data_IF_263979959603
#
_entry.id   IF_263979959603
#
_cell.length_a   1.000
_cell.length_b   1.000
_cell.length_c   1.000
_cell.angle_alpha   90.00
_cell.angle_beta   90.00
_cell.angle_gamma   90.00
#
_symmetry.space_group_name_H-M   'P 1'
#
loop_
_entity.id
_entity.type
_entity.pdbx_description
1 polymer ?
#
# COMPACT_ATOMS: atom_id res chain seq x y z
N UNK A 1 -5.05 -21.62 -20.57
CA UNK A 1 -4.55 -20.93 -19.44
C UNK A 1 -5.11 -19.49 -19.60
N UNK A 2 -6.31 -19.04 -18.32
CA UNK A 2 -6.22 -17.78 -18.02
C UNK A 2 -4.79 -17.21 -17.14
N UNK A 3 -4.41 -15.43 -17.75
CA UNK A 3 -3.64 -15.17 -17.00
C UNK A 3 -2.98 -15.08 -15.39
N UNK A 4 -4.25 -15.04 -15.08
CA UNK A 4 -4.16 -15.57 -13.78
C UNK A 4 -3.62 -16.71 -13.22
N UNK A 5 -3.68 -17.85 -14.30
CA UNK A 5 -3.57 -19.04 -14.17
C UNK A 5 -2.09 -19.05 -14.00
N UNK A 6 -1.71 -18.16 -15.16
CA UNK A 6 -0.13 -18.25 -15.03
C UNK A 6 0.08 -18.05 -14.31
N UNK A 7 0.19 -16.64 -13.64
CA UNK A 7 0.61 -15.62 -12.37
C UNK A 7 0.58 -16.69 -10.95
N UNK A 8 -0.82 -17.31 -10.93
CA UNK A 8 -0.45 -18.69 -9.64
C UNK A 8 0.36 -19.99 -10.08
N UNK A 9 0.75 -20.00 -11.59
CA UNK A 9 1.80 -21.19 -11.85
C UNK A 9 2.95 -20.60 -11.72
N UNK A 10 3.18 -19.61 -11.92
CA UNK A 10 4.59 -18.83 -11.31
C UNK A 10 5.00 -18.92 -10.31
N UNK A 11 3.96 -18.46 -8.96
CA UNK A 11 4.32 -18.22 -7.90
C UNK A 11 4.43 -19.87 -7.00
N UNK A 12 3.51 -20.83 -7.84
CA UNK A 12 3.72 -22.42 -7.03
C UNK A 12 5.19 -22.74 -7.57
N UNK A 13 5.55 -22.30 -8.95
CA UNK A 13 7.29 -22.83 -9.17
C UNK A 13 8.23 -22.07 -8.55
N UNK A 14 8.02 -20.80 -7.81
CA UNK A 14 8.60 -20.06 -7.22
C UNK A 14 8.42 -21.01 -5.50
N UNK A 15 7.18 -21.10 -5.23
CA UNK A 15 7.41 -21.64 -3.92
C UNK A 15 8.42 -23.01 -3.82
N UNK A 16 8.09 -24.03 -5.00
CA UNK A 16 8.95 -25.58 -5.34
C UNK A 16 10.18 -24.86 -5.54
N UNK A 17 10.61 -23.78 -6.46
CA UNK A 17 12.29 -23.42 -6.41
C UNK A 17 12.53 -23.23 -5.11
N UNK A 18 12.07 -21.79 -4.35
CA UNK A 18 12.43 -21.79 -3.27
C UNK A 18 12.53 -22.62 -2.03
N UNK A 19 11.59 -23.74 -1.45
CA UNK A 19 11.63 -24.63 -1.25
C UNK A 19 12.75 -25.56 -0.97
N UNK A 20 12.89 -26.13 -2.37
CA UNK A 20 14.37 -26.84 -3.20
C UNK A 20 15.37 -26.53 -3.03
N UNK A 21 16.00 -24.57 -2.70
CA UNK A 21 16.78 -24.37 -2.42
C UNK A 21 17.31 -24.25 -1.32
N UNK A 22 15.81 -24.17 -0.32
CA UNK A 22 16.20 -24.23 0.95
C UNK A 22 16.71 -25.88 1.65
N UNK A 23 15.96 -26.74 1.13
CA UNK A 23 16.53 -28.41 1.63
C UNK A 23 17.84 -28.40 0.53
N UNK A 24 18.66 -27.53 -0.22
CA UNK A 24 20.10 -27.80 -0.59
C UNK A 24 20.98 -27.07 0.25
N UNK A 25 20.31 -26.08 0.83
CA UNK A 25 21.59 -25.35 1.99
C UNK A 25 21.11 -23.80 1.17
N UNK A 26 20.43 -23.67 1.06
CA UNK A 26 20.03 -22.21 0.41
C UNK A 26 20.97 -21.53 -0.85
N UNK A 27 21.39 -21.90 -1.57
CA UNK A 27 22.88 -21.68 -2.42
C UNK A 27 22.45 -20.43 -3.26
N UNK A 28 21.56 -20.38 -3.32
CA UNK A 28 20.48 -19.08 -4.54
C UNK A 28 20.03 -18.26 -3.79
N UNK A 29 19.97 -18.00 -2.23
CA UNK A 29 19.28 -17.09 -1.60
C UNK A 29 17.52 -17.67 -1.69
N UNK A 30 17.16 -18.38 -2.27
CA UNK A 30 15.88 -18.35 -2.78
C UNK A 30 15.37 -18.90 -1.41
N UNK A 31 16.02 -20.04 -0.72
CA UNK A 31 15.45 -20.62 0.46
C UNK A 31 14.89 -19.59 1.44
N UNK A 32 15.67 -18.78 2.05
CA UNK A 32 15.22 -17.50 3.06
C UNK A 32 14.16 -16.43 2.39
N UNK A 33 13.87 -16.43 1.02
CA UNK A 33 12.92 -15.85 0.88
C UNK A 33 11.55 -16.69 0.53
N UNK A 34 11.70 -18.22 0.62
CA UNK A 34 10.66 -18.86 0.77
C UNK A 34 10.26 -19.01 2.54
N UNK A 35 11.26 -18.74 3.08
CA UNK A 35 11.04 -18.69 4.63
C UNK A 35 10.39 -17.38 5.06
N UNK A 36 10.63 -16.14 4.55
CA UNK A 36 10.26 -15.01 4.66
C UNK A 36 9.27 -15.17 4.61
N UNK A 37 8.91 -15.41 3.59
CA UNK A 37 6.96 -15.65 2.66
C UNK A 37 6.07 -16.64 3.81
N UNK A 38 6.41 -17.42 4.55
CA UNK A 38 5.74 -17.91 5.92
C UNK A 38 5.81 -17.20 6.85
N UNK A 39 7.00 -16.50 6.78
CA UNK A 39 7.28 -16.00 8.40
C UNK A 39 6.68 -14.67 8.60
N UNK A 40 5.84 -13.88 7.68
CA UNK A 40 5.19 -12.72 7.12
C UNK A 40 3.53 -13.76 7.96
N UNK A 41 3.13 -14.29 8.47
CA UNK A 41 2.00 -15.04 9.40
C UNK A 41 2.25 -14.25 10.18
N UNK A 42 3.08 -14.61 11.00
CA UNK A 42 2.94 -13.31 12.65
C UNK A 42 2.44 -11.94 12.17
N UNK A 43 3.61 -11.24 11.97
CA UNK A 43 3.10 -9.48 11.53
C UNK A 43 1.92 -9.32 10.62
N UNK A 44 1.68 -10.32 9.59
CA UNK A 44 0.12 -9.66 8.70
C UNK A 44 -0.87 -10.29 10.05
N UNK A 45 -0.84 -11.26 10.42
CA UNK A 45 -2.06 -11.09 11.83
C UNK A 45 -2.15 -10.34 13.00
N UNK A 46 -0.67 -9.82 13.32
CA UNK A 46 -0.99 -9.01 14.16
C UNK A 46 -1.40 -7.46 13.35
N UNK A 47 -1.37 -7.46 12.11
CA UNK A 47 -1.32 -6.15 11.55
C UNK A 47 -2.91 -6.02 10.84
N UNK A 48 -3.82 -7.46 10.51
CA UNK A 48 -4.83 -7.37 10.08
C UNK A 48 -6.14 -8.11 10.99
N UNK A 49 -5.66 -9.04 11.75
CA UNK A 49 -6.81 -10.18 12.26
C UNK A 49 -8.11 -9.48 12.84
N UNK A 50 -7.68 -8.32 14.15
CA UNK A 50 -8.61 -7.71 14.85
C UNK A 50 -9.29 -6.90 13.65
N UNK A 51 -9.21 -6.44 12.52
CA UNK A 51 -10.44 -5.58 11.73
C UNK A 51 -10.72 -6.21 10.97
N UNK A 52 -10.24 -7.63 10.77
CA UNK A 52 -11.14 -8.51 9.52
C UNK A 52 -12.25 -8.71 10.83
N UNK A 53 -11.66 -9.06 11.78
CA UNK A 53 -12.70 -9.59 13.06
C UNK A 53 -14.27 -8.45 13.35
N UNK A 54 -13.32 -7.37 13.43
CA UNK A 54 -14.00 -6.12 14.09
C UNK A 54 -15.28 -6.04 12.02
N UNK A 55 -14.49 -5.79 10.76
CA UNK A 55 -14.99 -5.41 9.88
C UNK A 55 -16.89 -5.16 9.65
N UNK A 56 -16.98 -6.33 10.37
CA UNK A 56 -18.93 -6.25 10.19
C UNK A 56 -19.24 -5.10 11.29
N UNK A 57 -18.76 -5.53 12.28
CA UNK A 57 -19.40 -4.43 13.59
C UNK A 57 -18.99 -3.09 13.40
N UNK A 58 -17.85 -2.61 12.54
CA UNK A 58 -17.32 -1.06 11.98
C UNK A 58 -18.67 -0.85 11.21
N UNK A 59 -18.92 -1.90 10.26
CA UNK A 59 -19.63 -1.61 9.21
C UNK A 59 -21.13 -1.28 9.66
N UNK A 60 -21.72 -2.00 10.49
CA UNK A 60 -22.82 -1.78 11.07
C UNK A 60 -23.09 -0.22 11.69
N UNK A 61 -22.03 0.15 12.21
CA UNK A 61 -22.05 1.43 13.00
C UNK A 61 -21.91 2.64 12.14
N UNK A 62 -20.94 2.14 11.11
CA UNK A 62 -20.43 3.47 9.64
C UNK A 62 -21.08 3.48 8.79
N UNK A 63 -21.68 2.76 8.48
CA UNK A 63 -22.33 1.98 6.81
C UNK A 63 -23.69 3.08 7.22
N UNK A 64 -24.62 3.35 7.92
CA UNK A 64 -25.82 4.36 8.42
C UNK A 64 -25.58 5.71 8.20
N UNK A 65 -24.15 5.71 8.83
CA UNK A 65 -24.29 7.10 8.68
C UNK A 65 -23.54 8.22 7.52
N UNK A 66 -22.44 7.07 6.77
CA UNK A 66 -21.85 7.88 5.49
C UNK A 66 -22.75 7.11 4.17
N UNK A 67 -23.23 6.19 4.65
CA UNK A 67 -24.19 5.30 3.08
C UNK A 67 -24.94 6.21 2.71
N UNK A 68 -25.89 7.03 3.43
CA UNK A 68 -27.37 8.31 3.17
C UNK A 68 -26.07 8.98 2.02
N UNK A 69 -25.23 9.42 2.52
CA UNK A 69 -24.09 10.25 1.85
C UNK A 69 -23.56 9.67 0.31
N UNK A 70 -22.74 8.84 0.64
CA UNK A 70 -22.02 8.26 -0.07
C UNK A 70 -22.46 7.74 -1.79
N UNK A 71 -24.10 7.16 -1.22
CA UNK A 71 -25.19 6.81 -2.23
C UNK A 71 -25.95 7.92 -3.01
N UNK A 72 -25.81 8.91 -2.44
CA UNK A 72 -26.40 10.11 -3.35
C UNK A 72 -25.76 10.74 -3.81
N UNK A 73 -24.23 10.34 -3.94
CA UNK A 73 -23.60 10.94 -5.06
C UNK A 73 -23.10 9.76 -6.25
N UNK A 74 -23.93 8.45 -5.69
CA UNK A 74 -23.66 7.33 -6.71
C UNK A 74 -22.42 6.29 -6.39
N UNK A 75 -22.28 6.69 -5.26
CA UNK A 75 -21.25 5.52 -5.01
C UNK A 75 -21.28 4.70 -3.54
N UNK A 76 -20.58 3.84 -3.47
CA UNK A 76 -21.16 2.33 -2.46
C UNK A 76 -20.35 2.67 -1.20
N UNK A 77 -21.06 2.72 -0.42
CA UNK A 77 -20.31 2.82 1.28
C UNK A 77 -19.05 1.83 1.20
N UNK A 78 -18.94 1.00 0.41
CA UNK A 78 -17.59 0.18 0.21
C UNK A 78 -16.13 1.11 0.36
N UNK A 79 -16.60 1.71 -0.62
CA UNK A 79 -15.15 3.11 -0.74
C UNK A 79 -14.72 3.51 0.58
N UNK A 80 -15.90 3.10 1.40
CA UNK A 80 -14.98 4.06 3.13
C UNK A 80 -13.60 2.87 4.01
N UNK A 81 -13.98 1.52 3.09
CA UNK A 81 -12.68 0.71 3.55
C UNK A 81 -11.07 1.07 3.06
N UNK A 82 -11.49 1.90 1.59
CA UNK A 82 -10.29 2.45 0.83
C UNK A 82 -9.27 3.39 1.75
N UNK A 83 -9.87 3.68 2.93
CA UNK A 83 -8.95 4.98 3.89
C UNK A 83 -7.79 3.62 4.44
N UNK A 84 -7.94 2.42 4.20
CA UNK A 84 -7.31 1.28 5.16
C UNK A 84 -6.28 0.84 3.71
N UNK A 85 -5.30 0.39 4.18
CA UNK A 85 -4.15 -0.52 3.30
C UNK A 85 -5.28 -1.72 2.84
N UNK A 86 -5.23 -2.51 1.42
CA UNK A 86 -5.64 -3.89 1.58
C UNK A 86 -5.33 -4.86 2.71
N UNK A 87 -4.66 -5.14 2.38
CA UNK A 87 -4.09 -6.17 3.67
C UNK A 87 -3.53 -5.68 4.83
N UNK A 88 -3.96 -4.33 5.61
CA UNK A 88 -4.49 -4.08 6.95
C UNK A 88 -6.16 -4.09 7.13
N UNK A 89 -6.34 -5.16 6.67
CA UNK A 89 -8.33 -4.76 6.82
C UNK A 89 -8.94 -3.78 5.92
N UNK A 90 -8.69 -3.45 5.04
CA UNK A 90 -8.76 -2.00 4.26
C UNK A 90 -9.90 -2.89 3.53
N UNK A 91 -9.78 -4.09 2.60
CA UNK A 91 -9.98 -4.90 2.14
C UNK A 91 -11.72 -5.65 3.05
N UNK A 92 -11.39 -6.13 3.88
CA UNK A 92 -12.48 -6.97 4.98
C UNK A 92 -13.57 -5.75 4.61
N UNK A 93 -13.21 -4.77 5.23
CA UNK A 93 -14.10 -3.60 6.12
C UNK A 93 -14.95 -2.98 4.27
N UNK A 94 -14.30 -2.94 3.68
CA UNK A 94 -14.76 -2.87 2.48
C UNK A 94 -16.07 -3.50 1.63
N UNK A 95 -15.52 -4.93 1.93
CA UNK A 95 -16.30 -6.16 1.60
C UNK A 95 -17.57 -6.02 2.47
N UNK A 96 -17.06 -5.71 4.30
CA UNK A 96 -18.72 -5.56 5.29
C UNK A 96 -19.44 -4.61 4.22
N UNK A 97 -18.87 -3.32 3.95
CA UNK A 97 -19.54 -2.67 3.88
C UNK A 97 -20.35 -2.08 2.71
N UNK A 98 -20.25 -3.00 1.49
CA UNK A 98 -20.50 -3.38 0.22
C UNK A 98 -21.68 -3.71 0.34
N UNK A 99 -22.68 -2.61 -0.95
CA UNK A 99 -23.54 -2.98 -1.60
C UNK A 99 -23.98 -3.77 -2.78
N UNK A 100 -22.65 -3.37 -3.55
CA UNK A 100 -22.44 -4.38 -4.55
C UNK A 100 -21.03 -4.90 -4.15
N UNK A 101 -20.81 -6.43 -4.64
CA UNK A 101 -19.52 -7.43 -4.31
C UNK A 101 -18.48 -6.40 -5.21
N UNK A 102 -18.25 -5.79 -6.70
CA UNK A 102 -17.41 -5.27 -7.46
C UNK A 102 -17.09 -4.04 -7.01
N UNK A 103 -17.91 -3.38 -6.15
CA UNK A 103 -17.59 -2.17 -5.65
C UNK A 103 -17.13 -2.30 -4.39
N UNK A 104 -17.47 -3.37 -3.41
CA UNK A 104 -16.25 -4.14 -2.04
C UNK A 104 -15.18 -4.59 -3.08
N UNK A 105 -14.67 -5.20 -3.87
CA UNK A 105 -13.58 -5.97 -4.68
C UNK A 105 -12.79 -4.45 -5.01
N UNK A 106 -13.54 -3.46 -5.99
CA UNK A 106 -13.02 -2.20 -6.25
C UNK A 106 -12.47 -1.64 -5.25
N UNK A 107 -12.97 -0.69 -4.32
CA UNK A 107 -12.69 -0.20 -3.16
C UNK A 107 -11.35 -0.66 -2.14
N UNK A 108 -11.74 -2.27 -2.28
CA UNK A 108 -10.43 -3.32 -1.25
C UNK A 108 -9.49 -3.41 -1.79
N UNK A 109 -9.62 -3.88 -2.66
CA UNK A 109 -8.14 -3.98 -3.79
C UNK A 109 -7.36 -3.05 -4.52
N UNK A 110 -8.47 -2.19 -5.24
CA UNK A 110 -7.45 -0.97 -6.03
C UNK A 110 -7.43 -0.29 -4.98
N UNK A 111 -8.27 0.26 -4.80
CA UNK A 111 -8.25 2.26 -4.42
C UNK A 111 -7.26 1.72 -2.95
N UNK A 112 -7.78 0.81 -2.11
CA UNK A 112 -6.90 0.32 -0.67
C UNK A 112 -5.39 0.34 -0.65
N UNK A 113 -5.41 0.14 -2.05
CA UNK A 113 -3.57 -0.47 -2.26
C UNK A 113 -2.82 1.14 -2.46
N UNK A 114 -3.98 2.27 -2.95
CA UNK A 114 -2.86 3.09 -3.03
C UNK A 114 -3.53 4.11 -2.14
N UNK A 115 -4.61 4.47 -2.09
CA UNK A 115 -5.01 5.62 -0.60
C UNK A 115 -4.65 4.89 0.70
N UNK A 116 -4.96 3.67 0.92
CA UNK A 116 -5.14 3.62 2.34
C UNK A 116 -3.74 2.82 2.93
N UNK A 117 -2.87 2.82 1.84
CA UNK A 117 -1.28 2.30 2.27
C UNK A 117 -0.67 3.52 2.07
N UNK A 118 -1.03 4.77 1.13
CA UNK A 118 -0.38 5.96 1.29
C UNK A 118 -0.59 6.55 2.95
N UNK A 119 -1.84 6.64 3.39
CA UNK A 119 -2.66 7.48 4.50
C UNK A 119 -2.17 7.24 5.76
N UNK A 120 -2.04 5.58 5.82
CA UNK A 120 -2.02 5.49 7.59
C UNK A 120 -0.78 4.43 6.99
N UNK A 121 0.00 4.19 6.14
CA UNK A 121 1.48 3.41 5.98
C UNK A 121 2.17 4.28 5.15
N UNK A 122 2.49 4.90 4.32
CA UNK A 122 3.48 5.40 3.99
C UNK A 122 3.52 6.75 3.94
N UNK A 123 2.57 7.52 4.52
CA UNK A 123 2.91 9.09 5.48
C UNK A 123 3.27 8.92 6.54
N UNK A 124 2.72 8.01 8.06
CA UNK A 124 3.57 8.00 8.95
C UNK A 124 4.58 7.19 8.88
N UNK A 125 4.96 6.13 8.24
CA UNK A 125 6.12 5.10 8.40
C UNK A 125 7.33 6.29 8.05
N UNK A 126 6.77 6.47 6.81
CA UNK A 126 8.18 7.73 5.99
C UNK A 126 8.47 9.02 6.91
N UNK A 127 7.64 9.54 7.61
CA UNK A 127 7.82 10.46 8.52
C UNK A 127 8.98 9.88 9.75
N UNK A 128 8.23 9.15 9.82
CA UNK A 128 9.59 8.62 11.46
C UNK A 128 10.70 7.58 10.48
N UNK A 129 11.33 7.36 9.40
CA UNK A 129 12.22 6.70 9.36
C UNK A 129 13.08 7.77 8.19
N UNK A 130 12.46 8.90 7.59
CA UNK A 130 13.16 9.74 7.18
C UNK A 130 14.33 10.66 7.69
N UNK A 131 15.02 11.16 7.19
CA UNK A 131 16.05 12.41 7.97
C UNK A 131 14.92 13.58 8.05
N UNK A 132 14.83 14.59 9.10
CA UNK A 132 14.14 15.48 8.56
C UNK A 132 14.23 16.80 7.64
N UNK A 133 15.38 16.93 7.22
CA UNK A 133 16.01 17.88 6.27
C UNK A 133 14.93 17.40 4.87
N UNK A 134 15.00 16.10 4.91
CA UNK A 134 14.35 15.23 3.40
C UNK A 134 12.89 15.55 3.24
N UNK A 135 12.38 16.01 4.47
CA UNK A 135 10.57 15.95 4.46
C UNK A 135 10.29 17.23 3.45
N UNK A 136 10.88 17.64 2.88
CA UNK A 136 10.40 18.92 1.50
C UNK A 136 10.07 18.47 0.64
N UNK A 137 10.83 17.63 0.54
CA UNK A 137 11.01 16.70 -1.21
C UNK A 137 10.35 15.43 -0.23
N UNK A 138 9.87 15.00 0.40
CA UNK A 138 8.36 13.60 0.62
C UNK A 138 7.87 14.20 0.87
N UNK A 139 6.93 15.85 1.59
CA UNK A 139 5.77 16.44 1.18
C UNK A 139 5.15 16.97 0.06
N UNK A 140 6.30 17.17 -1.57
CA UNK A 140 6.28 17.17 -2.35
C UNK A 140 5.59 16.31 -3.25
N UNK A 141 6.64 15.66 -3.15
CA UNK A 141 6.77 13.93 -3.60
C UNK A 141 5.62 13.18 -3.33
N UNK A 142 4.66 13.38 -2.20
CA UNK A 142 3.35 12.89 -1.72
C UNK A 142 2.40 13.59 -2.53
N UNK A 143 2.23 14.80 -2.05
CA UNK A 143 1.50 15.56 -3.32
C UNK A 143 1.18 15.48 -4.95
N UNK A 144 2.28 15.37 -5.59
CA UNK A 144 2.32 14.90 -6.39
C UNK A 144 1.77 13.44 -6.97
N UNK A 145 2.02 12.65 -6.09
CA UNK A 145 1.57 10.97 -6.21
C UNK A 145 0.22 11.14 -5.90
N UNK A 146 -0.44 11.77 -4.67
CA UNK A 146 -1.98 11.50 -4.56
C UNK A 146 -2.82 11.88 -5.25
N UNK A 147 -2.67 12.94 -6.30
CA UNK A 147 -3.10 13.41 -7.63
C UNK A 147 -3.34 12.53 -8.46
N UNK A 148 -2.76 11.25 -8.69
CA UNK A 148 -2.97 10.11 -9.54
C UNK A 148 -3.41 9.34 -9.45
N UNK A 149 -3.90 8.75 -8.03
CA UNK A 149 -4.41 7.79 -7.06
C UNK A 149 -5.93 7.59 -7.57
N UNK A 150 -6.57 8.73 -8.20
CA UNK A 150 -8.03 8.45 -9.15
C UNK A 150 -7.96 7.68 -10.42
N UNK A 151 -6.63 8.17 -10.88
CA UNK A 151 -6.11 7.96 -12.26
C UNK A 151 -5.44 6.38 -12.32
N UNK A 152 -4.95 5.67 -11.05
CA UNK A 152 -4.97 4.66 -11.21
C UNK A 152 -5.62 4.05 -10.69
N UNK A 153 -6.82 4.09 -9.88
CA UNK A 153 -8.13 3.50 -9.49
C UNK A 153 -8.85 3.13 -10.73
N UNK A 154 -9.07 4.21 -11.43
CA UNK A 154 -10.36 4.25 -13.16
C UNK A 154 -9.42 2.65 -13.68
N UNK A 155 -7.76 3.28 -13.83
CA UNK A 155 -6.99 1.90 -15.03
C UNK A 155 -7.29 0.49 -14.42
N UNK A 156 -7.14 0.62 -12.56
CA UNK A 156 -7.53 -0.20 -11.75
C UNK A 156 -8.94 -1.20 -12.43
N UNK A 157 -9.81 -0.20 -12.33
CA UNK A 157 -11.21 -0.95 -12.23
C UNK A 157 -11.96 -1.33 -13.74
N UNK A 158 -11.35 -0.33 -14.77
CA UNK A 158 -11.25 -1.15 -16.37
C UNK A 158 -10.62 -2.18 -16.88
N UNK A 159 -9.67 -2.41 -16.09
CA UNK A 159 -8.42 -3.83 -16.57
C UNK A 159 -9.08 -4.96 -15.36
N UNK A 160 -9.99 -4.78 -14.47
CA UNK A 160 -10.62 -5.18 -13.71
C UNK A 160 -12.20 -5.83 -14.40
N UNK A 161 -12.19 -5.17 -15.77
CA UNK A 161 -13.40 -5.24 -16.37
C UNK A 161 -15.17 -4.61 -15.73
N UNK A 162 -14.33 -4.07 -15.08
CA UNK A 162 -15.97 -3.47 -13.72
C UNK A 162 -16.59 -2.45 -14.74
N UNK A 163 -18.19 -2.62 -14.10
CA UNK A 163 -18.61 -1.29 -15.02
C UNK A 163 -18.36 -0.09 -14.95
N UNK A 164 -18.60 0.67 -16.12
CA UNK A 164 -17.23 2.27 -16.01
C UNK A 164 -17.99 2.81 -15.15
N UNK A 165 -19.39 2.98 -14.93
CA UNK A 165 -20.17 4.03 -14.24
C UNK A 165 -20.11 3.89 -12.89
N UNK A 166 -19.92 3.09 -12.25
CA UNK A 166 -19.55 2.22 -11.12
C UNK A 166 -18.32 2.75 -10.79
N UNK A 167 -17.17 2.40 -11.74
CA UNK A 167 -15.64 3.15 -11.53
C UNK A 167 -15.95 4.04 -10.95
N UNK A 168 -16.56 5.24 -11.37
CA UNK A 168 -16.87 6.64 -11.85
C UNK A 168 -17.08 7.29 -10.47
N UNK A 169 -17.88 6.29 -10.17
CA UNK A 169 -18.89 7.41 -8.97
C UNK A 169 -17.96 6.97 -7.89
N UNK A 170 -17.47 5.49 -7.93
CA UNK A 170 -16.48 5.39 -6.67
C UNK A 170 -15.35 6.20 -6.31
N UNK A 171 -15.07 7.02 -8.18
CA UNK A 171 -13.57 6.96 -7.90
C UNK A 171 -13.59 8.61 -7.38
N UNK A 172 -15.33 9.11 -7.64
CA UNK A 172 -15.53 10.74 -7.47
C UNK A 172 -14.89 10.98 -5.34
N UNK A 173 -15.67 10.27 -4.26
CA UNK A 173 -14.76 9.85 -3.34
C UNK A 173 -13.32 10.54 -2.79
N UNK A 174 -12.38 9.31 -3.96
CA UNK A 174 -10.88 9.36 -4.05
C UNK A 174 -10.18 10.70 -4.06
N UNK A 175 -10.75 11.18 -5.51
CA UNK A 175 -10.44 12.53 -5.97
C UNK A 175 -10.84 13.29 -5.02
N UNK A 176 -11.81 12.74 -4.34
CA UNK A 176 -11.72 14.48 -3.63
C UNK A 176 -10.98 14.28 -2.19
N UNK A 177 -10.82 13.24 -1.59
CA UNK A 177 -9.91 12.98 -0.34
C UNK A 177 -8.37 13.60 -1.08
N UNK A 178 -8.24 12.65 -2.22
CA UNK A 178 -6.74 12.75 -2.70
C UNK A 178 -6.54 14.34 -2.91
N UNK A 179 -7.50 15.25 -3.46
CA UNK A 179 -6.97 16.38 -3.64
C UNK A 179 -7.21 17.32 -2.24
N UNK A 180 -7.83 17.00 -1.41
CA UNK A 180 -8.23 17.37 0.16
C UNK A 180 -6.56 17.04 1.02
N UNK A 181 -6.40 15.79 1.06
CA UNK A 181 -4.58 15.92 1.29
C UNK A 181 -4.03 16.32 0.37
N UNK A 182 -3.72 16.44 -0.49
CA UNK A 182 -2.65 17.21 -1.05
C UNK A 182 -2.38 18.80 -0.98
N UNK A 183 -3.91 19.05 -0.73
CA UNK A 183 -3.63 20.50 -0.04
C UNK A 183 -3.59 20.91 0.97
N UNK A 184 -3.96 20.13 2.00
CA UNK A 184 -3.33 20.01 3.16
C UNK A 184 -1.82 19.89 3.38
N UNK A 185 -1.19 18.43 2.19
CA UNK A 185 0.48 18.66 2.65
C UNK A 185 0.69 19.46 1.68
N UNK A 186 0.61 20.53 1.04
CA UNK A 186 1.45 21.46 -0.11
C UNK A 186 1.26 22.89 1.49
N UNK A 187 0.08 23.12 1.98
CA UNK A 187 0.13 24.05 2.47
C UNK A 187 0.31 23.86 4.38
N UNK A 188 0.32 22.75 4.61
CA UNK A 188 0.41 22.31 6.23
C UNK A 188 1.37 21.52 6.65
N UNK A 189 2.15 20.69 5.66
CA UNK A 189 3.21 19.35 5.93
C UNK A 189 2.75 18.83 6.90
N UNK A 190 4.14 19.27 8.01
CA UNK A 190 4.15 18.88 8.96
C UNK A 190 2.97 18.35 10.02
N UNK A 191 2.05 19.37 9.77
CA UNK A 191 0.56 19.25 11.01
C UNK A 191 -0.22 17.90 9.85
N UNK A 192 -0.77 17.67 8.41
CA UNK A 192 -1.04 17.02 7.81
C UNK A 192 -0.10 15.48 8.06
N UNK A 193 0.96 15.07 7.61
CA UNK A 193 1.24 14.00 8.13
C UNK A 193 1.72 13.74 9.89
N UNK A 194 1.71 14.42 10.85
CA UNK A 194 1.18 14.27 11.91
C UNK A 194 -0.26 13.99 12.44
N UNK A 195 -1.04 14.18 11.40
CA UNK A 195 -2.48 13.73 11.31
C UNK A 195 -2.60 12.53 10.99
N UNK A 196 -2.04 12.09 10.01
CA UNK A 196 -1.89 10.59 9.41
C UNK A 196 -1.33 9.93 10.56
N UNK A 197 -0.14 10.51 10.85
CA UNK A 197 0.47 9.31 11.91
C UNK A 197 -0.05 8.98 13.11
N UNK A 198 -1.30 9.97 13.73
CA UNK A 198 -2.25 9.73 14.65
C UNK A 198 -3.17 9.15 14.20
N UNK A 199 -3.47 9.13 13.11
CA UNK A 199 -4.76 8.54 11.97
C UNK A 199 -4.56 7.09 12.29
N UNK A 200 -3.03 6.68 11.51
CA UNK A 200 -2.76 5.04 11.78
C UNK A 200 -2.16 4.22 13.18
N UNK A 201 -1.94 5.07 13.83
CA UNK A 201 -1.69 4.64 15.52
C UNK A 201 -3.19 4.18 15.66
N UNK A 202 -4.07 5.12 15.58
CA UNK A 202 -5.53 4.98 16.02
C UNK A 202 -5.99 3.72 15.22
N UNK A 203 -5.73 3.68 13.81
CA UNK A 203 -6.10 2.29 13.27
C UNK A 203 -5.74 0.68 14.14
N UNK A 204 -3.82 1.09 14.29
CA UNK A 204 -3.34 -0.42 15.03
C UNK A 204 -4.00 -0.60 16.47
N UNK A 205 -4.61 0.58 17.00
CA UNK A 205 -5.29 0.33 18.64
C UNK A 205 -6.28 -0.62 17.75
N UNK A 206 -7.75 0.09 17.06
CA UNK A 206 -8.66 -1.18 16.83
C UNK A 206 -8.50 -2.45 16.39
N UNK A 207 -7.25 -2.58 15.61
CA UNK A 207 -6.94 -4.21 15.08
C UNK A 207 -6.60 -4.56 16.33
N UNK A 208 -5.67 -4.05 17.18
CA UNK A 208 -4.84 -4.57 18.58
C UNK A 208 -6.40 -5.50 19.50
N UNK A 209 -7.46 -3.88 19.86
CA UNK A 209 -8.53 -4.70 20.57
C UNK A 209 -9.62 -5.07 19.94
N UNK A 210 -9.82 -5.27 18.26
CA UNK A 210 -10.10 -6.11 17.98
C UNK A 210 -9.55 -7.58 17.84
N UNK A 211 -8.41 -7.63 17.46
CA UNK A 211 -7.49 -8.87 18.08
C UNK A 211 -7.89 -9.64 19.65
N UNK A 212 -7.09 -8.65 20.24
CA UNK A 212 -7.62 -9.06 22.25
C UNK A 212 -9.06 -9.62 22.23
N UNK A 213 -10.28 -8.78 21.54
CA UNK A 213 -11.82 -9.29 21.68
C UNK A 213 -12.02 -10.78 21.22
N UNK A 214 -11.34 -11.02 19.45
CA UNK A 214 -11.86 -12.37 19.19
C UNK A 214 -10.82 -13.67 19.69
N UNK A 215 -9.42 -13.23 20.35
CA UNK A 215 -8.85 -14.10 20.80
C UNK A 215 -9.60 -14.57 22.55
N UNK A 216 -9.82 -13.38 23.04
CA UNK A 216 -10.84 -14.15 24.37
C UNK A 216 -11.82 -14.72 23.81
N UNK A 217 -12.95 -14.01 22.81
CA UNK A 217 -13.77 -15.08 22.43
C UNK A 217 -13.68 -16.55 22.56
N UNK A 218 -12.28 -16.29 21.50
CA UNK A 218 -12.23 -17.80 21.04
C UNK A 218 -11.72 -19.11 22.08
N UNK A 219 -11.06 -18.29 23.11
CA UNK A 219 -10.18 -19.45 24.31
C UNK A 219 -11.65 -19.76 25.10
N UNK A 220 -12.54 -18.76 25.53
CA UNK A 220 -13.25 -18.60 26.74
C UNK A 220 -14.80 -19.11 26.17
N UNK A 221 -15.41 -18.80 25.10
CA UNK A 221 -17.14 -18.51 24.40
C UNK A 221 -17.42 -17.60 24.83
N UNK A 222 -16.68 -16.34 25.58
CA UNK A 222 -17.47 -15.09 26.37
C UNK A 222 -17.68 -14.04 25.15
N UNK A 223 -18.34 -13.91 24.78
CA UNK A 223 -18.55 -12.26 23.36
C UNK A 223 -18.38 -11.75 24.30
N UNK A 224 -17.44 -10.37 24.04
CA UNK A 224 -16.70 -9.13 24.45
C UNK A 224 -17.42 -7.93 23.53
N UNK A 225 -17.53 -7.96 22.28
CA UNK A 225 -17.78 -6.99 21.14
C UNK A 225 -18.71 -7.94 20.37
N UNK A 226 -20.39 -8.01 20.97
CA UNK A 226 -21.33 -8.54 19.21
C UNK A 226 -20.98 -8.39 18.27
N UNK A 227 -21.15 -9.48 17.27
CA UNK A 227 -21.57 -9.29 16.20
C UNK A 227 -19.74 -9.37 14.93
N UNK A 228 -19.12 -9.77 15.93
CA UNK A 228 -17.52 -10.03 15.40
C UNK A 228 -17.44 -10.70 14.72
N UNK A 229 -17.05 -11.04 13.77
CA UNK A 229 -16.65 -12.05 13.06
C UNK A 229 -15.27 -13.44 13.98
N UNK A 230 -15.71 -14.43 13.55
CA UNK A 230 -14.85 -15.78 14.36
C UNK A 230 -13.48 -15.37 13.93
N UNK A 231 -12.39 -15.59 14.70
CA UNK A 231 -11.16 -15.35 14.72
C UNK A 231 -10.47 -16.28 14.09
N UNK A 232 -11.03 -17.48 13.88
CA UNK A 232 -10.40 -18.96 12.19
C UNK A 232 -10.90 -17.92 11.02
N UNK A 233 -11.72 -17.22 10.42
CA UNK A 233 -12.44 -16.57 9.60
C UNK A 233 -10.50 -15.53 8.89
N UNK A 234 -10.21 -15.02 9.66
CA UNK A 234 -9.27 -13.67 9.77
C UNK A 234 -7.93 -15.04 9.62
N UNK A 235 -7.73 -16.09 10.59
CA UNK A 235 -7.00 -16.88 10.37
C UNK A 235 -6.33 -17.52 8.97
N UNK A 236 -7.85 -18.45 8.18
CA UNK A 236 -7.90 -19.18 7.24
C UNK A 236 -7.30 -17.94 6.04
N UNK A 237 -7.91 -16.46 5.87
CA UNK A 237 -7.47 -15.66 5.55
C UNK A 237 -6.06 -15.65 5.26
N UNK A 238 -4.99 -15.13 6.61
CA UNK A 238 -3.62 -14.93 6.63
C UNK A 238 -3.31 -16.55 6.31
N UNK A 239 -3.48 -17.93 6.43
CA UNK A 239 -2.84 -19.03 5.74
C UNK A 239 -3.09 -18.74 4.71
N UNK A 240 -3.90 -18.36 3.86
CA UNK A 240 -4.52 -18.37 2.34
C UNK A 240 -3.07 -17.63 1.92
N UNK A 241 -2.80 -16.59 2.36
CA UNK A 241 -1.79 -15.59 1.84
C UNK A 241 -0.40 -15.74 2.07
N UNK A 242 -0.44 -16.62 3.48
CA UNK A 242 1.10 -17.24 3.57
C UNK A 242 1.21 -18.51 2.06
N UNK A 243 0.68 -18.95 2.41
CA UNK A 243 0.96 -20.54 1.70
C UNK A 243 1.43 -19.29 -0.02
N UNK A 244 0.52 -18.54 -0.42
CA UNK A 244 0.84 -17.67 -1.94
C UNK A 244 2.28 -16.96 -1.45
N UNK A 245 2.81 -16.52 -0.49
CA UNK A 245 4.01 -15.70 -0.34
C UNK A 245 5.45 -16.65 -0.41
N UNK A 246 4.83 -18.20 -0.07
CA UNK A 246 6.04 -19.15 0.30
C UNK A 246 7.08 -18.74 -1.68
N UNK A 247 5.81 -18.58 -2.46
CA UNK A 247 6.13 -18.30 -3.95
C UNK A 247 6.45 -16.74 -4.48
N UNK A 248 5.31 -16.49 -3.89
CA UNK A 248 5.36 -14.75 -4.67
C UNK A 248 6.99 -14.24 -4.16
N UNK A 249 8.12 -14.55 -3.16
CA UNK A 249 9.05 -14.17 -2.72
C UNK A 249 9.86 -14.46 -3.48
N UNK A 250 10.30 -15.57 -3.25
CA UNK A 250 11.23 -15.97 -4.27
C UNK A 250 11.12 -15.14 -5.69
N UNK A 251 10.14 -15.15 -6.55
CA UNK A 251 9.83 -14.82 -7.47
C UNK A 251 10.23 -13.61 -7.27
N UNK A 252 9.75 -12.52 -6.46
CA UNK A 252 9.72 -10.96 -6.54
C UNK A 252 11.31 -11.03 -5.99
N UNK A 253 12.09 -11.63 -5.44
CA UNK A 253 13.88 -11.49 -5.78
C UNK A 253 14.49 -11.84 -6.98
N UNK A 254 13.87 -12.53 -8.02
CA UNK A 254 14.35 -12.97 -9.34
C UNK A 254 14.19 -12.13 -10.13
N UNK A 255 12.56 -11.82 -9.77
CA UNK A 255 12.27 -10.46 -10.72
C UNK A 255 12.85 -9.17 -10.21
N UNK A 256 13.18 -9.14 -9.42
CA UNK A 256 13.68 -7.43 -8.76
C UNK A 256 15.56 -7.65 -9.10
N UNK A 257 15.89 -8.78 -9.84
CA UNK A 257 17.12 -8.93 -9.71
C UNK A 257 17.35 -9.44 -11.26
N UNK A 258 16.51 -9.48 -12.10
CA UNK A 258 16.35 -9.29 -13.51
C UNK A 258 15.75 -7.72 -14.13
N UNK A 259 15.32 -7.27 -13.43
CA UNK A 259 14.96 -5.95 -13.59
C UNK A 259 15.89 -4.77 -12.98
N UNK A 260 16.70 -4.80 -12.68
CA UNK A 260 17.65 -4.00 -12.21
C UNK A 260 18.48 -3.39 -12.91
N UNK A 261 19.17 -4.14 -14.16
CA UNK A 261 19.50 -3.25 -15.21
C UNK A 261 18.67 -2.42 -16.02
N UNK A 262 17.49 -3.55 -16.58
CA UNK A 262 16.98 -2.21 -17.57
C UNK A 262 16.34 -1.29 -16.96
N UNK A 263 15.84 -1.04 -15.57
CA UNK A 263 15.39 0.22 -14.90
C UNK A 263 16.33 0.80 -14.42
N UNK A 264 17.61 0.88 -14.17
CA UNK A 264 18.75 1.58 -14.09
C UNK A 264 19.00 2.39 -14.84
N UNK A 265 18.93 1.72 -16.49
CA UNK A 265 19.20 2.19 -17.56
C UNK A 265 18.05 3.14 -17.85
N UNK A 266 16.76 3.06 -17.72
CA UNK A 266 15.92 3.99 -18.03
C UNK A 266 15.89 5.40 -17.18
N UNK A 267 16.04 4.86 -15.61
CA UNK A 267 16.34 5.80 -14.32
C UNK A 267 17.31 6.73 -14.74
N UNK A 268 18.25 6.80 -15.76
CA UNK A 268 19.54 7.44 -15.83
C UNK A 268 19.16 8.14 -17.23
N UNK A 269 17.95 7.88 -17.98
CA UNK A 269 17.44 8.55 -19.31
C UNK A 269 16.93 10.05 -18.79
N UNK A 270 16.20 9.72 -17.21
CA UNK A 270 15.31 10.78 -16.69
C UNK A 270 15.62 11.11 -15.78
N UNK A 271 16.84 11.41 -15.66
CA UNK A 271 18.19 12.17 -14.79
C UNK A 271 17.74 11.66 -13.38
N UNK A 272 17.74 10.72 -12.99
CA UNK A 272 17.86 9.58 -11.78
C UNK A 272 19.09 9.29 -10.97
N UNK A 273 19.71 9.65 -10.55
CA UNK A 273 21.04 8.86 -9.47
C UNK A 273 20.81 7.37 -9.25
N UNK A 274 21.56 6.70 -9.55
CA UNK A 274 21.78 5.24 -9.25
C UNK A 274 20.80 4.71 -7.76
N UNK A 275 21.24 5.25 -6.94
CA UNK A 275 20.11 5.29 -5.78
C UNK A 275 18.46 5.57 -5.86
N UNK A 276 18.55 6.96 -6.26
CA UNK A 276 16.96 6.46 -6.53
C UNK A 276 16.52 5.88 -7.89
N UNK A 277 17.13 5.34 -8.62
CA UNK A 277 16.81 4.35 -9.46
C UNK A 277 16.34 3.12 -8.84
N UNK A 278 17.15 2.97 -7.79
CA UNK A 278 17.15 1.44 -7.15
C UNK A 278 16.28 1.49 -6.08
N UNK A 279 15.85 2.71 -5.27
CA UNK A 279 14.29 3.32 -4.63
C UNK A 279 13.18 2.86 -5.49
N UNK A 280 13.09 3.41 -6.75
CA UNK A 280 11.90 3.06 -7.59
C UNK A 280 11.89 1.44 -7.61
N UNK A 281 12.77 0.82 -8.07
CA UNK A 281 12.82 -0.98 -7.79
C UNK A 281 12.25 -1.61 -6.34
N UNK A 282 13.14 -1.12 -5.58
CA UNK A 282 12.91 -1.74 -3.94
C UNK A 282 11.38 -1.09 -3.64
N UNK A 283 10.65 0.03 -4.18
CA UNK A 283 9.79 0.25 -3.68
C UNK A 283 8.04 -0.82 -4.12
N UNK A 284 8.70 -1.02 -4.68
CA UNK A 284 7.76 -2.04 -6.06
C UNK A 284 7.33 -3.80 -4.66
N UNK A 285 8.43 -4.20 -3.99
CA UNK A 285 8.67 -4.83 -3.02
C UNK A 285 8.21 -3.95 -1.52
N UNK A 286 8.35 -3.20 -1.69
CA UNK A 286 8.48 -2.21 -0.11
C UNK A 286 8.88 -1.28 0.14
N UNK A 287 7.78 -0.11 0.64
CA UNK A 287 8.12 1.53 0.67
C UNK A 287 9.70 1.41 2.04
N UNK A 288 9.90 0.46 3.20
CA UNK A 288 10.68 0.84 4.06
C UNK A 288 11.82 0.98 3.58
N UNK A 289 12.82 -0.07 2.68
CA UNK A 289 13.86 0.48 2.45
C UNK A 289 14.27 1.71 1.78
N UNK A 290 13.46 1.75 1.04
CA UNK A 290 13.29 3.60 0.14
C UNK A 290 13.73 4.56 1.07
N UNK A 291 12.54 4.27 2.04
CA UNK A 291 12.74 5.88 2.76
C UNK A 291 13.99 5.74 3.77
N UNK A 292 14.72 4.64 3.98
CA UNK A 292 15.94 4.51 5.03
C UNK A 292 17.53 4.73 4.03
N UNK A 293 16.83 4.63 2.56
CA UNK A 293 17.85 5.19 1.46
C UNK A 293 18.06 6.79 1.40
N UNK A 294 16.54 7.22 1.46
CA UNK A 294 16.36 8.75 1.11
C UNK A 294 17.51 9.69 1.23
N UNK A 295 17.75 9.57 2.09
CA UNK A 295 19.06 10.66 2.20
C UNK A 295 20.52 10.44 1.12
N UNK A 296 21.02 9.56 0.84
CA UNK A 296 21.41 9.37 0.05
C UNK A 296 21.04 9.30 -1.61
N UNK A 297 19.91 10.21 -1.86
CA UNK A 297 18.96 10.44 -3.00
C UNK A 297 19.62 11.67 -3.31
N UNK A 298 19.73 12.18 -4.71
CA UNK A 298 19.55 13.46 -5.55
C UNK A 298 18.37 14.05 -5.29
N UNK A 299 18.02 15.29 -4.29
CA UNK A 299 17.07 16.07 -4.27
C UNK A 299 15.62 15.78 -5.57
N UNK A 300 15.74 15.96 -6.95
CA UNK A 300 15.15 15.49 -7.84
C UNK A 300 14.63 14.18 -7.72
N UNK A 301 15.74 13.16 -6.98
CA UNK A 301 15.44 11.81 -7.11
C UNK A 301 14.79 11.30 -5.51
N UNK A 302 14.53 12.07 -4.92
CA UNK A 302 13.68 11.95 -3.68
C UNK A 302 12.05 12.63 -3.86
N UNK A 303 12.03 13.28 -4.87
CA UNK A 303 10.40 13.13 -5.08
C UNK A 303 10.13 12.98 -6.03
N UNK A 304 11.04 12.51 -7.12
CA UNK A 304 10.22 11.15 -8.16
C UNK A 304 10.25 9.70 -7.26
N UNK A 305 11.18 9.50 -6.43
CA UNK A 305 10.75 8.11 -5.62
C UNK A 305 9.69 8.11 -5.00
N UNK A 306 9.41 9.13 -3.90
CA UNK A 306 8.45 9.68 -3.92
C UNK A 306 6.64 9.49 -4.26
N UNK A 307 6.62 10.32 -5.25
CA UNK A 307 5.54 10.55 -5.61
C UNK A 307 5.00 9.04 -6.42
N UNK A 308 6.41 8.42 -7.01
CA UNK A 308 6.17 6.89 -7.50
C UNK A 308 5.73 5.70 -6.62
N UNK A 309 5.83 5.82 -5.95
CA UNK A 309 5.59 5.20 -4.43
C UNK A 309 4.63 4.97 -3.82
N UNK A 310 3.78 6.49 -3.99
CA UNK A 310 2.32 6.58 -3.68
C UNK A 310 1.19 5.50 -4.25
N UNK A 311 1.43 5.36 -5.39
CA UNK A 311 0.94 4.16 -6.42
C UNK A 311 1.75 2.64 -6.21
N UNK A 312 2.56 2.98 -6.69
CA UNK A 312 3.56 1.65 -6.94
C UNK A 312 3.95 1.35 -5.70
N UNK A 313 3.79 1.11 -4.66
CA UNK A 313 4.55 0.62 -3.44
C UNK A 313 4.01 -0.44 -2.98
N UNK A 314 4.49 -1.82 -2.91
CA UNK A 314 4.59 -2.92 -3.05
C UNK A 314 3.70 -3.36 -4.01
N UNK A 315 3.53 -3.16 -5.14
CA UNK A 315 2.81 -3.53 -6.50
C UNK A 315 3.32 -4.89 -6.54
N UNK A 316 4.25 -5.26 -6.60
CA UNK A 316 4.93 -6.68 -6.84
C UNK A 316 5.47 -7.23 -5.37
N UNK A 317 4.80 -7.01 -3.94
CA UNK A 317 5.18 -7.41 -2.59
C UNK A 317 3.98 -7.91 -1.75
N UNK A 318 3.79 -7.44 -0.86
CA UNK A 318 2.56 -7.41 0.19
C UNK A 318 1.35 -7.07 -0.57
N UNK A 319 1.05 -6.36 -1.36
CA UNK A 319 -0.34 -6.01 -2.03
C UNK A 319 -0.58 -7.25 -3.10
N UNK A 320 0.57 -7.91 -3.67
CA UNK A 320 0.19 -8.67 -4.66
C UNK A 320 -0.03 -10.09 -4.14
N UNK A 321 0.72 -10.26 -2.96
CA UNK A 321 0.55 -11.44 -2.38
C UNK A 321 -0.78 -11.50 -1.56
N UNK A 322 -1.35 -10.16 -0.60
CA UNK A 322 -2.35 -10.36 -0.28
C UNK A 322 -3.25 -10.75 -1.28
N UNK A 323 -3.43 -10.11 -2.20
CA UNK A 323 -4.54 -9.92 -3.74
C UNK A 323 -4.15 -11.42 -4.28
N UNK A 324 -3.64 -12.03 -4.39
CA UNK A 324 -3.11 -13.57 -5.12
C UNK A 324 -4.01 -14.88 -4.04
N UNK A 325 -3.72 -14.06 -2.43
CA UNK A 325 -4.60 -15.06 -1.49
C UNK A 325 -5.78 -14.47 -1.22
N UNK A 326 -6.61 -14.16 -1.44
CA UNK A 326 -8.05 -13.64 -1.21
C UNK A 326 -8.62 -13.46 -2.56
N UNK A 327 -8.27 -12.86 -3.55
CA UNK A 327 -9.05 -12.85 -4.57
C UNK A 327 -7.48 -12.85 -6.45
N UNK A 328 -7.58 -13.62 -6.41
CA UNK A 328 -6.00 -13.74 -7.78
C UNK A 328 -6.62 -13.28 -9.06
N UNK A 329 -8.40 -13.47 -9.28
CA UNK A 329 -8.55 -12.94 -10.53
C UNK A 329 -8.28 -11.46 -10.64
N UNK A 330 -8.10 -10.34 -9.09
CA UNK A 330 -7.91 -8.88 -9.66
C UNK A 330 -6.59 -8.68 -9.52
N UNK A 331 -5.86 -9.95 -9.46
CA UNK A 331 -3.65 -9.36 -9.32
C UNK A 331 -3.47 -8.88 -11.03
N UNK A 332 -4.21 -8.93 -12.05
CA UNK A 332 -3.63 -7.85 -12.87
C UNK A 332 -4.11 -6.77 -13.27
N UNK A 333 -5.81 -6.18 -12.65
CA UNK A 333 -5.65 -5.07 -12.07
C UNK A 333 -5.27 -4.27 -11.03
N UNK A 334 -4.51 -4.80 -9.94
CA UNK A 334 -4.15 -3.78 -8.67
C UNK A 334 -2.79 -4.02 -9.15
N UNK A 335 -1.77 -4.83 -9.82
CA UNK A 335 -0.62 -4.53 -10.32
C UNK A 335 -0.19 -3.67 -11.49
N UNK A 336 -1.05 -3.74 -12.19
CA UNK A 336 -1.27 -2.79 -13.57
C UNK A 336 -1.48 -1.23 -12.85
N UNK A 337 -2.54 -1.11 -12.33
CA UNK A 337 -3.02 0.17 -11.74
C UNK A 337 -2.37 0.70 -11.04
N UNK A 338 -1.48 0.00 -10.05
CA UNK A 338 -0.73 0.80 -9.42
C UNK A 338 0.45 1.26 -10.17
N UNK A 339 1.46 -0.16 -10.99
CA UNK A 339 2.61 0.67 -11.66
C UNK A 339 1.86 1.29 -12.96
N UNK A 340 0.83 1.92 -14.05
CA UNK A 340 0.35 2.84 -14.37
C UNK A 340 -0.10 4.28 -13.33
N UNK A 341 0.13 4.34 -12.47
CA UNK A 341 -0.44 5.42 -11.38
C UNK A 341 0.75 5.76 -11.38
N UNK A 342 1.03 5.27 -11.02
CA UNK A 342 3.18 5.22 -10.44
C UNK A 342 3.94 5.90 -11.67
N UNK A 343 3.42 5.36 -12.87
CA UNK A 343 4.39 5.90 -14.46
C UNK A 343 3.56 7.19 -14.54
N UNK A 344 2.23 7.47 -14.13
CA UNK A 344 1.70 9.02 -14.43
C UNK A 344 2.37 9.54 -13.30
N UNK A 345 2.27 9.31 -11.90
CA UNK A 345 3.24 9.97 -11.10
C UNK A 345 4.38 10.77 -11.41
N UNK A 346 5.69 10.02 -12.10
CA UNK A 346 6.63 9.82 -12.30
C UNK A 346 6.76 10.86 -13.21
N UNK A 347 5.90 10.89 -14.42
CA UNK A 347 5.47 11.99 -15.27
C UNK A 347 4.94 13.14 -15.36
N UNK A 348 4.55 13.23 -14.25
CA UNK A 348 4.13 14.52 -13.58
C UNK A 348 5.12 15.28 -12.57
N UNK A 349 5.65 14.23 -11.92
CA UNK A 349 7.28 14.64 -10.80
C UNK A 349 8.10 15.67 -11.85
N UNK A 350 8.16 15.06 -12.81
CA UNK A 350 9.35 15.41 -13.81
C UNK A 350 8.88 17.19 -14.62
N UNK A 351 7.68 16.59 -14.45
CA UNK A 351 7.06 17.94 -15.59
C UNK A 351 7.37 18.96 -14.46
N UNK A 352 6.41 18.89 -12.96
CA UNK A 352 6.51 19.93 -12.14
C UNK A 352 7.54 20.17 -11.58
N UNK A 353 8.86 19.31 -11.06
CA UNK A 353 9.84 19.83 -10.65
C UNK A 353 11.07 19.94 -11.64
N UNK A 354 11.07 21.23 -12.13
CA UNK A 354 11.54 21.72 -12.92
C UNK A 354 13.07 21.79 -12.47
N UNK A 355 13.03 22.48 -11.03
CA UNK A 355 14.60 22.68 -10.13
C UNK A 355 13.61 22.09 -8.55
N UNK A 356 14.48 22.12 -7.93
CA UNK A 356 14.37 21.80 -6.11
C UNK A 356 14.91 22.38 -5.67
N UNK A 357 15.34 24.04 -6.00
CA UNK A 357 15.79 25.16 -5.03
C UNK A 357 15.05 26.02 -3.32
N UNK A 358 13.12 25.64 -4.31
CA UNK A 358 13.21 25.85 -2.51
C UNK A 358 12.82 24.49 -2.02
N UNK A 359 13.27 23.71 -2.12
CA UNK A 359 13.21 22.32 -1.15
C UNK A 359 14.55 22.46 -0.35
N UNK A 360 15.35 22.94 -1.40
CA UNK A 360 16.91 22.69 -1.25
C UNK A 360 17.01 23.67 -0.04
N UNK A 361 16.36 24.94 -0.33
CA UNK A 361 16.22 25.98 0.89
C UNK A 361 16.04 25.51 1.95
N UNK A 362 14.38 24.96 1.86
CA UNK A 362 13.90 24.83 2.98
C UNK A 362 14.71 23.66 4.14
N UNK A 363 15.55 22.53 2.79
CA UNK A 363 16.35 21.58 3.83
C UNK A 363 17.68 22.00 4.56
N UNK A 364 17.80 23.04 4.00
CA UNK A 364 19.24 23.74 4.33
C UNK A 364 18.74 24.88 5.59
N UNK A 365 17.30 25.18 5.82
CA UNK A 365 17.02 25.79 6.63
C UNK A 365 16.77 24.79 8.09
N UNK A 366 16.04 23.31 7.99
CA UNK A 366 15.88 22.42 8.84
C UNK A 366 17.24 21.79 9.17
N UNK A 367 18.37 22.15 8.91
CA UNK A 367 19.98 21.24 9.29
C UNK A 367 20.49 22.79 10.08
N UNK A 368 20.38 23.85 9.49
CA UNK A 368 20.81 24.67 10.17
C UNK A 368 19.83 25.35 11.58
N UNK A 369 18.75 24.93 11.89
CA UNK A 369 17.94 24.92 13.03
C UNK A 369 18.17 23.72 13.91
N UNK A 370 18.74 22.67 13.31
CA UNK A 370 18.77 21.22 14.02
C UNK A 370 20.52 21.58 15.06
N UNK A 371 21.13 21.96 14.01
CA UNK A 371 22.94 22.66 14.56
C UNK A 371 22.67 23.38 15.75
N UNK A 372 21.85 24.66 15.33
CA UNK A 372 21.61 25.18 16.62
C UNK A 372 20.92 24.79 17.96
N UNK A 373 20.48 23.05 17.68
CA UNK A 373 19.83 22.56 19.23
C UNK A 373 20.73 21.46 19.70
N UNK A 374 21.66 21.63 18.82
CA UNK A 374 22.74 20.26 19.16
C UNK A 374 24.20 21.11 19.82
N UNK A 375 24.37 22.00 19.51
CA UNK A 375 25.55 22.89 20.22
C UNK A 375 24.95 23.60 21.55
#
# INVERSE_FOLDING_TARGET
MSFTQILMWIMAIGALVGGLDKVFGNRLGLGEKFEEGFNAMGPLALGMAGMVCLSPVISDVIAPVIGPVLQKIGSDPAIFGSILPNDTGGYSLAMSMATDETAGLYSGLIVASMLGSTVTFSIPVGMGLIEKKDQPYFAKGLVIGMITIPIGSVIGGMIAGYPLMLVLMNTIPVLIISVLLAIGLKFAPTKMMRGCLHFGNIVVVIITLGLIAAAFEYMTGIVLIPGMAPIEDAMSMIGNIAVVLLGTFPILSLLTKILDKPLTVLGRRIGMDATSTAGMIFSLANSIPVFKMMSDMSSKGKIVNIAWMVCATAALGDHLGFTAGVHPEAIPAVVISKLLGGAVAVVLALALTKNTDAEDAESRRIEEMEAKHTA
#
